data_IF_205178131388
#
_entry.id   IF_205178131388
#
_cell.length_a   1.000
_cell.length_b   1.000
_cell.length_c   1.000
_cell.angle_alpha   90.00
_cell.angle_beta   90.00
_cell.angle_gamma   90.00
#
_symmetry.space_group_name_H-M   'P 1'
#
loop_
_entity.id
_entity.type
_entity.pdbx_description
1 polymer ?
#
# COMPACT_ATOMS: atom_id res chain seq x y z
N UNK A 1 17.45 9.23 -1.16
CA UNK A 1 17.15 8.91 0.20
C UNK A 1 17.20 7.36 -0.46
N UNK A 2 17.82 6.26 0.74
CA UNK A 2 17.89 5.24 -0.01
C UNK A 2 16.95 4.04 -0.09
N UNK A 3 16.15 4.32 1.43
CA UNK A 3 14.93 4.19 1.49
C UNK A 3 14.01 4.62 2.22
N UNK A 4 12.25 4.42 1.99
CA UNK A 4 11.53 4.99 2.88
C UNK A 4 11.93 4.38 4.29
N UNK A 5 11.47 5.10 5.76
CA UNK A 5 11.50 4.93 6.59
C UNK A 5 10.91 3.85 7.15
N UNK A 6 9.64 3.26 6.14
CA UNK A 6 8.80 2.19 6.33
C UNK A 6 8.83 1.25 6.13
N UNK A 7 9.77 0.98 4.93
CA UNK A 7 10.27 -0.19 4.12
C UNK A 7 10.05 -1.37 5.05
N UNK A 8 11.24 -1.05 5.42
CA UNK A 8 12.08 -2.43 6.49
C UNK A 8 11.09 -2.57 8.21
N UNK A 9 10.29 -1.85 7.99
CA UNK A 9 8.70 -2.15 9.19
C UNK A 9 7.84 -3.14 8.82
N UNK A 10 7.59 -2.64 7.68
CA UNK A 10 6.26 -3.38 6.81
C UNK A 10 6.88 -4.92 6.21
N UNK A 11 8.77 -4.97 6.02
CA UNK A 11 9.13 -6.29 5.48
C UNK A 11 8.99 -6.98 6.73
N UNK A 12 9.91 -6.51 7.74
CA UNK A 12 9.71 -7.19 9.04
C UNK A 12 8.25 -7.77 9.58
N UNK A 13 7.13 -7.06 9.57
CA UNK A 13 5.75 -7.60 9.58
C UNK A 13 5.67 -8.95 8.76
N UNK A 14 5.56 -8.23 7.56
CA UNK A 14 5.97 -9.56 6.63
C UNK A 14 6.54 -11.18 6.84
N UNK A 15 7.54 -10.95 7.08
CA UNK A 15 8.50 -12.13 7.54
C UNK A 15 7.91 -12.68 8.87
N UNK A 16 7.76 -11.82 9.83
CA UNK A 16 6.46 -12.55 11.30
C UNK A 16 5.61 -12.99 10.42
N UNK A 17 4.88 -12.91 10.06
CA UNK A 17 3.75 -13.56 9.48
C UNK A 17 4.00 -14.69 8.47
N UNK A 18 4.75 -14.69 8.06
CA UNK A 18 5.59 -15.77 6.85
C UNK A 18 5.93 -16.90 8.23
N UNK A 19 6.39 -16.56 9.25
CA UNK A 19 7.31 -17.80 10.63
C UNK A 19 5.90 -17.80 10.90
N UNK A 20 4.68 -17.47 11.30
CA UNK A 20 3.67 -17.88 12.10
C UNK A 20 2.85 -18.94 10.87
N UNK A 21 3.07 -18.97 9.70
CA UNK A 21 2.35 -19.52 9.09
C UNK A 21 2.94 -21.06 8.29
N UNK A 22 4.10 -20.74 8.77
CA UNK A 22 5.44 -22.03 8.57
C UNK A 22 4.80 -22.72 9.92
N UNK A 23 4.92 -21.57 11.29
CA UNK A 23 4.69 -22.84 12.26
C UNK A 23 2.88 -23.48 12.77
N UNK A 24 2.15 -22.70 11.81
CA UNK A 24 0.79 -23.41 12.10
C UNK A 24 0.94 -24.23 11.11
N UNK A 25 1.38 -24.01 9.66
CA UNK A 25 1.18 -25.63 8.68
C UNK A 25 2.57 -26.81 9.11
N UNK A 26 3.58 -26.48 10.43
CA UNK A 26 4.43 -27.85 10.64
C UNK A 26 3.19 -28.36 11.54
N UNK A 27 2.24 -27.37 12.50
CA UNK A 27 1.39 -27.78 12.99
C UNK A 27 -0.08 -28.69 12.83
N UNK A 28 -0.19 -28.49 11.29
CA UNK A 28 -1.42 -29.22 10.62
C UNK A 28 -0.66 -30.60 10.17
N UNK A 29 0.35 -30.50 9.61
CA UNK A 29 1.19 -31.59 9.14
C UNK A 29 1.87 -32.21 9.68
N UNK A 30 1.67 -32.11 10.77
CA UNK A 30 3.14 -33.43 12.55
C UNK A 30 2.41 -34.51 12.26
N UNK A 31 3.41 -35.20 12.81
CA UNK A 31 2.87 -37.26 13.10
C UNK A 31 1.40 -36.80 13.92
N UNK A 32 1.61 -35.99 14.89
CA UNK A 32 0.65 -35.89 15.50
C UNK A 32 -0.04 -34.71 15.63
N UNK A 33 -1.00 -33.90 14.52
CA UNK A 33 -1.58 -32.98 14.39
C UNK A 33 -2.14 -32.44 15.22
N UNK A 34 -2.33 -30.58 15.70
CA UNK A 34 -2.93 -29.89 16.69
C UNK A 34 -4.37 -30.01 15.93
N UNK A 35 -5.52 -30.59 16.80
CA UNK A 35 -6.58 -30.64 16.65
C UNK A 35 -7.36 -29.13 16.28
N UNK A 36 -6.75 -28.41 17.09
CA UNK A 36 -7.03 -26.68 16.77
C UNK A 36 -6.68 -26.24 15.95
N UNK A 37 -5.41 -26.52 15.34
CA UNK A 37 -5.41 -26.07 13.71
C UNK A 37 -6.05 -26.51 12.63
N UNK A 38 -5.77 -27.56 12.86
CA UNK A 38 -6.39 -28.56 11.49
C UNK A 38 -7.78 -28.36 11.62
N UNK A 39 -8.59 -28.19 12.73
CA UNK A 39 -9.85 -28.11 12.61
C UNK A 39 -10.77 -26.54 12.23
N UNK A 40 -9.49 -25.42 12.22
CA UNK A 40 -9.37 -24.14 12.04
C UNK A 40 -8.85 -23.69 10.60
N UNK A 41 -7.82 -24.68 9.90
CA UNK A 41 -7.48 -24.46 8.87
C UNK A 41 -8.01 -22.75 7.84
N UNK A 42 -8.87 -23.41 7.31
CA UNK A 42 -9.53 -22.41 6.63
C UNK A 42 -9.87 -21.21 7.02
N UNK A 43 -9.76 -21.08 8.90
CA UNK A 43 -9.84 -19.57 8.91
C UNK A 43 -8.72 -18.90 9.30
N UNK A 44 -7.23 -19.49 9.92
CA UNK A 44 -5.65 -19.43 9.67
C UNK A 44 -5.77 -18.74 8.12
N UNK A 45 -5.90 -19.43 7.53
CA UNK A 45 -5.73 -18.79 5.60
C UNK A 45 -6.42 -18.06 5.56
N UNK A 46 -7.88 -17.54 5.53
CA UNK A 46 -8.40 -16.48 5.64
C UNK A 46 -8.00 -14.87 6.44
N UNK A 47 -7.43 -15.35 7.46
CA UNK A 47 -6.63 -14.71 8.25
C UNK A 47 -5.54 -14.19 7.63
N UNK A 48 -4.62 -14.63 7.78
CA UNK A 48 -3.04 -14.55 6.76
C UNK A 48 -2.91 -13.87 5.65
N UNK A 49 -4.38 -14.13 5.02
CA UNK A 49 -4.29 -13.33 3.49
C UNK A 49 -4.91 -12.16 3.94
N UNK A 50 -6.00 -11.64 4.81
CA UNK A 50 -6.38 -10.75 4.66
C UNK A 50 -5.21 -9.53 6.11
N UNK A 51 -4.52 -10.25 6.07
CA UNK A 51 -3.12 -9.51 7.30
C UNK A 51 -2.30 -8.81 6.44
N UNK A 52 -2.15 -9.90 5.35
CA UNK A 52 -0.38 -9.70 4.32
C UNK A 52 -1.40 -8.39 3.36
N UNK A 53 -2.36 -8.00 3.18
CA UNK A 53 -2.88 -7.08 2.10
C UNK A 53 -2.90 -6.26 3.23
N UNK A 54 -3.28 -6.23 4.10
CA UNK A 54 -3.53 -4.72 4.80
C UNK A 54 -1.89 -4.32 5.74
N UNK A 55 -1.27 -4.89 5.20
CA UNK A 55 0.24 -4.39 5.73
C UNK A 55 0.81 -4.18 4.00
N UNK A 56 0.01 -4.64 2.82
CA UNK A 56 0.60 -3.59 1.82
C UNK A 56 0.13 -2.50 2.01
N UNK A 57 -1.54 -2.43 1.96
CA UNK A 57 -2.47 -1.17 1.85
C UNK A 57 -1.64 -0.28 3.06
N UNK A 58 -1.12 -0.62 3.87
CA UNK A 58 -0.53 0.32 4.98
C UNK A 58 0.40 0.90 4.81
N UNK A 59 1.55 0.12 4.02
CA UNK A 59 2.94 0.49 3.72
C UNK A 59 3.03 1.40 2.59
N UNK A 60 1.78 1.11 1.42
CA UNK A 60 1.13 2.13 0.18
C UNK A 60 1.16 3.58 0.96
N UNK A 61 0.22 3.60 1.99
CA UNK A 61 -0.21 4.86 2.73
C UNK A 61 0.98 5.65 3.39
N UNK A 62 1.75 5.28 4.04
CA UNK A 62 3.00 5.41 4.58
C UNK A 62 3.86 5.82 3.56
N UNK A 63 4.12 5.22 2.56
CA UNK A 63 4.88 5.62 1.66
C UNK A 63 4.92 6.68 0.68
N UNK A 64 3.52 6.96 0.18
CA UNK A 64 3.23 7.67 -0.51
C UNK A 64 3.11 9.00 0.23
N UNK A 65 2.80 8.86 1.87
CA UNK A 65 3.01 10.35 2.60
C UNK A 65 4.12 10.95 2.79
N UNK A 66 5.34 10.13 2.46
CA UNK A 66 6.77 10.62 2.37
C UNK A 66 6.39 11.78 1.24
N UNK A 67 6.05 11.25 0.07
CA UNK A 67 6.09 12.38 -1.59
C UNK A 67 5.61 13.64 -0.69
N UNK A 68 4.55 13.54 -0.17
CA UNK A 68 3.63 15.20 0.26
C UNK A 68 4.15 15.60 1.35
N UNK A 69 5.07 15.19 1.90
CA UNK A 69 5.79 15.93 3.54
C UNK A 69 6.81 16.48 2.37
N UNK A 70 7.61 15.65 1.79
CA UNK A 70 8.77 16.56 1.29
C UNK A 70 8.39 16.95 -0.13
N UNK A 71 7.49 16.90 -0.48
CA UNK A 71 6.61 18.08 -1.66
C UNK A 71 6.67 19.53 -0.73
N UNK A 72 5.97 19.22 0.73
CA UNK A 72 5.71 20.46 1.72
C UNK A 72 7.08 20.96 2.00
N UNK A 73 7.58 20.09 2.17
CA UNK A 73 9.02 20.78 2.82
C UNK A 73 9.78 22.06 1.72
N UNK A 74 9.51 21.44 0.59
CA UNK A 74 10.57 21.80 -0.71
C UNK A 74 9.84 23.28 -0.69
N UNK A 75 8.02 23.11 -0.68
CA UNK A 75 7.27 24.23 -0.85
C UNK A 75 7.38 25.50 0.25
N UNK A 76 7.85 24.76 1.89
CA UNK A 76 7.81 25.64 2.47
C UNK A 76 8.80 26.53 2.44
N UNK A 77 10.40 25.86 1.52
CA UNK A 77 11.24 26.94 1.79
C UNK A 77 11.23 27.40 0.34
N UNK A 78 10.23 27.13 -0.14
CA UNK A 78 9.97 28.12 -1.65
C UNK A 78 9.22 29.65 -1.16
N UNK A 79 8.49 29.56 0.22
CA UNK A 79 7.84 30.56 0.49
C UNK A 79 6.59 31.10 -0.72
N UNK A 80 6.08 30.36 -1.23
CA UNK A 80 5.07 30.20 -2.55
C UNK A 80 3.59 30.86 -1.46
N UNK A 81 3.27 32.25 -2.07
CA UNK A 81 2.16 32.49 -1.52
C UNK A 81 0.91 31.77 -1.68
N UNK A 82 -0.32 31.81 -1.19
CA UNK A 82 -1.71 30.45 -0.70
C UNK A 82 -2.58 31.03 -2.22
N UNK A 83 -2.32 32.71 -2.21
CA UNK A 83 -3.59 32.88 -3.17
C UNK A 83 -3.07 33.34 -4.41
N UNK A 84 -1.40 33.47 -4.86
CA UNK A 84 -1.49 33.31 -5.94
C UNK A 84 -1.49 32.10 -6.64
N UNK A 85 -1.30 31.15 -5.99
CA UNK A 85 -1.21 29.23 -6.59
C UNK A 85 -3.31 29.07 -6.54
N UNK A 86 -3.99 30.08 -5.70
CA UNK A 86 -5.26 29.52 -5.96
C UNK A 86 -5.78 30.32 -6.95
N UNK A 87 -5.29 31.58 -7.02
CA UNK A 87 -5.76 32.54 -8.02
C UNK A 87 -5.61 31.75 -9.26
N UNK A 88 -4.31 31.12 -9.84
CA UNK A 88 -3.97 30.65 -11.03
C UNK A 88 -4.52 29.28 -11.47
N UNK A 89 -5.40 28.96 -10.55
CA UNK A 89 -5.89 27.61 -10.51
C UNK A 89 -7.41 27.89 -11.48
N UNK A 90 -7.55 29.39 -10.60
CA UNK A 90 -9.28 29.60 -10.71
C UNK A 90 -9.51 30.68 -11.29
N UNK A 91 -8.59 30.67 -12.68
CA UNK A 91 -8.26 32.36 -13.23
C UNK A 91 -9.29 32.64 -13.89
N UNK A 92 -10.38 31.99 -13.93
CA UNK A 92 -11.71 32.47 -14.38
C UNK A 92 -13.11 32.48 -13.59
N UNK A 93 -12.87 31.99 -12.35
CA UNK A 93 -13.55 32.07 -11.22
C UNK A 93 -13.25 33.78 -10.55
N UNK A 94 -14.24 34.23 -9.90
CA UNK A 94 -13.75 35.14 -9.08
C UNK A 94 -13.15 34.73 -7.90
N UNK A 95 -12.42 35.48 -7.26
CA UNK A 95 -11.53 35.01 -6.27
C UNK A 95 -12.20 35.65 -5.01
N UNK A 96 -12.66 34.71 -4.44
CA UNK A 96 -13.89 34.95 -3.20
C UNK A 96 -12.44 35.41 -2.24
N UNK A 97 -13.07 35.97 -1.16
CA UNK A 97 -12.07 36.85 0.08
C UNK A 97 -12.34 35.34 1.24
N UNK A 98 -13.20 34.34 1.44
CA UNK A 98 -13.51 32.96 1.85
C UNK A 98 -11.98 32.36 1.67
N UNK A 99 -11.81 32.55 0.65
CA UNK A 99 -10.62 31.37 0.27
C UNK A 99 -8.82 32.17 0.16
N UNK A 100 -8.92 33.68 -0.02
CA UNK A 100 -7.68 34.10 0.69
C UNK A 100 -7.59 34.16 2.07
N UNK A 101 -5.99 33.48 2.13
CA UNK A 101 -5.49 33.75 3.53
C UNK A 101 -3.93 33.94 2.71
N UNK A 102 -3.60 34.86 3.79
CA UNK A 102 -2.29 35.28 4.16
C UNK A 102 -0.92 34.47 4.79
N UNK A 103 -0.79 33.29 4.55
CA UNK A 103 0.29 32.14 4.42
C UNK A 103 1.05 31.70 2.99
N UNK A 104 1.97 30.53 3.26
CA UNK A 104 2.35 30.16 2.52
C UNK A 104 1.78 28.79 1.86
N UNK A 105 1.73 28.46 0.75
CA UNK A 105 1.10 27.75 0.09
C UNK A 105 1.72 25.90 0.59
N UNK A 106 0.63 25.26 0.87
CA UNK A 106 0.67 24.11 1.37
C UNK A 106 -0.20 22.73 0.57
N UNK A 107 0.14 21.65 0.58
CA UNK A 107 -0.69 20.56 0.04
C UNK A 107 -1.55 19.97 1.21
N UNK A 108 -2.63 20.31 1.41
CA UNK A 108 -3.61 19.54 2.63
C UNK A 108 -3.92 18.89 2.34
N UNK A 109 -3.02 17.84 2.00
CA UNK A 109 -3.69 16.06 2.08
C UNK A 109 -2.75 15.93 3.40
N UNK A 110 -3.63 15.37 3.85
CA UNK A 110 -3.29 13.99 5.15
C UNK A 110 -3.94 13.03 4.57
N UNK A 111 -2.79 11.98 5.86
CA UNK A 111 -2.79 10.90 5.85
C UNK A 111 -4.77 10.00 5.27
N UNK A 112 -5.59 10.71 6.13
CA UNK A 112 -7.04 10.33 6.38
C UNK A 112 -7.22 9.96 4.55
N UNK A 113 -6.98 11.35 3.81
CA UNK A 113 -7.85 11.94 2.90
C UNK A 113 -7.36 10.80 1.91
N UNK A 114 -6.01 10.03 1.95
CA UNK A 114 -5.55 8.82 1.11
C UNK A 114 -6.24 7.65 1.63
N UNK A 115 -7.00 7.34 2.19
CA UNK A 115 -8.07 6.05 2.60
C UNK A 115 -8.82 5.87 1.39
N UNK A 116 -9.49 6.45 1.14
CA UNK A 116 -10.30 6.28 -0.30
C UNK A 116 -9.78 6.17 -1.85
N UNK A 117 -8.60 6.49 -1.51
CA UNK A 117 -7.78 6.35 -2.93
C UNK A 117 -6.52 4.91 -3.01
N UNK A 118 -5.96 4.36 -1.71
CA UNK A 118 -5.84 3.74 -1.15
C UNK A 118 -6.07 2.01 -1.26
N UNK A 119 -5.52 0.90 -2.22
CA UNK A 119 -5.81 -0.11 -2.46
C UNK A 119 -5.27 -0.98 -2.41
N UNK A 120 -4.68 -2.14 -2.20
CA UNK A 120 -4.06 -3.43 -2.48
C UNK A 120 -4.04 -3.20 -4.02
N UNK A 121 -5.09 -2.87 -4.55
CA UNK A 121 -5.07 -3.54 -6.06
C UNK A 121 -4.46 -2.48 -6.90
N UNK A 122 -3.53 -3.39 -7.53
CA UNK A 122 -2.10 -2.51 -8.08
C UNK A 122 -2.54 -1.46 -9.44
N UNK A 123 -3.70 -1.43 -10.19
CA UNK A 123 -4.21 -0.79 -10.55
C UNK A 123 -4.80 0.61 -10.44
N UNK A 124 -5.61 0.20 -8.98
CA UNK A 124 -6.27 1.65 -8.22
C UNK A 124 -5.17 2.04 -7.97
N UNK A 125 -4.14 1.49 -7.55
CA UNK A 125 -2.32 2.02 -6.76
C UNK A 125 -2.15 3.13 -7.77
N UNK A 126 -2.05 2.20 -8.80
CA UNK A 126 -1.13 3.51 -10.42
C UNK A 126 -1.74 4.99 -10.47
N UNK A 127 -3.42 4.86 -10.28
CA UNK A 127 -3.77 6.18 -10.23
C UNK A 127 -3.72 7.00 -9.64
N UNK A 128 -2.98 6.50 -8.00
CA UNK A 128 -3.18 7.59 -7.03
C UNK A 128 -1.29 7.97 -7.50
N UNK A 129 -0.58 6.52 -7.70
CA UNK A 129 0.50 7.51 -8.27
C UNK A 129 0.79 8.37 -9.13
N UNK A 130 0.36 8.01 -10.35
CA UNK A 130 0.02 9.30 -11.37
C UNK A 130 0.07 10.72 -11.06
N UNK A 131 -1.21 10.88 -9.92
CA UNK A 131 -1.70 12.10 -9.23
C UNK A 131 -0.56 12.72 -8.55
N UNK A 132 0.52 12.13 -7.48
CA UNK A 132 2.09 12.05 -7.62
C UNK A 132 3.01 12.41 -8.19
N UNK A 133 2.83 11.89 -9.67
CA UNK A 133 3.57 12.31 -10.19
C UNK A 133 4.65 11.44 -10.19
N UNK A 134 4.09 9.89 -10.13
CA UNK A 134 4.90 8.91 -10.93
C UNK A 134 4.27 8.00 -11.71
N UNK A 135 5.08 7.52 -12.61
CA UNK A 135 4.32 7.16 -13.76
C UNK A 135 4.89 5.29 -13.54
N UNK A 136 4.02 4.44 -13.23
CA UNK A 136 4.19 2.63 -13.09
C UNK A 136 4.25 2.31 -14.25
N UNK A 137 3.85 3.11 -15.54
CA UNK A 137 3.61 2.23 -16.66
C UNK A 137 5.02 2.02 -17.48
N UNK A 138 5.96 3.35 -16.89
CA UNK A 138 6.85 3.44 -17.59
C UNK A 138 8.15 1.97 -16.54
N UNK A 139 7.48 1.14 -15.75
CA UNK A 139 8.36 0.65 -14.46
C UNK A 139 7.88 -1.02 -15.00
N UNK A 140 9.25 -1.38 -15.75
CA UNK A 140 9.19 -2.61 -15.97
C UNK A 140 8.89 -3.72 -15.40
N UNK A 141 9.70 -3.64 -13.58
CA UNK A 141 9.65 -4.42 -12.65
C UNK A 141 7.88 -4.60 -12.31
N UNK A 142 6.88 -3.64 -12.08
CA UNK A 142 5.72 -2.87 -11.45
C UNK A 142 4.87 -3.54 -12.84
N UNK A 143 5.24 -3.66 -13.81
CA UNK A 143 4.66 -4.47 -14.73
C UNK A 143 4.07 -6.07 -15.48
N UNK A 144 5.55 -6.36 -14.49
CA UNK A 144 5.75 -7.32 -14.43
C UNK A 144 4.94 -8.16 -13.06
N UNK A 145 4.95 -7.17 -12.38
CA UNK A 145 4.69 -7.66 -10.89
C UNK A 145 2.73 -7.43 -10.89
N UNK A 146 1.71 -6.36 -11.23
CA UNK A 146 1.22 -6.26 -11.27
C UNK A 146 0.02 -6.98 -11.14
N UNK A 147 0.10 -8.00 -12.32
CA UNK A 147 -1.05 -9.00 -12.61
C UNK A 147 -1.22 -10.06 -11.25
N UNK A 148 0.26 -10.33 -10.39
CA UNK A 148 0.07 -11.38 -9.43
C UNK A 148 -0.52 -10.45 -8.17
N UNK A 149 -0.05 -8.96 -7.77
CA UNK A 149 -0.50 -8.56 -6.75
C UNK A 149 -2.13 -8.45 -6.72
N UNK A 150 -2.80 -7.96 -8.06
CA UNK A 150 -4.09 -7.48 -8.50
C UNK A 150 -4.56 -9.63 -8.52
N UNK A 151 -4.11 -10.71 -8.47
CA UNK A 151 -4.54 -12.02 -8.16
C UNK A 151 -5.15 -12.31 -6.76
N UNK A 152 -3.71 -11.71 -5.82
CA UNK A 152 -3.96 -11.77 -4.65
C UNK A 152 -4.90 -10.80 -3.55
N UNK A 153 -5.14 -9.59 -4.48
CA UNK A 153 -6.01 -8.81 -3.57
C UNK A 153 -7.30 -8.84 -3.88
N UNK A 154 -7.49 -9.84 -5.64
CA UNK A 154 -8.63 -10.31 -5.80
C UNK A 154 -9.60 -11.05 -4.94
N UNK A 155 -8.39 -12.40 -4.39
CA UNK A 155 -8.68 -13.58 -3.40
C UNK A 155 -8.72 -13.28 -2.52
N UNK A 156 -8.42 -11.95 -1.81
CA UNK A 156 -8.80 -11.55 -0.58
C UNK A 156 -9.80 -11.07 -0.31
N UNK A 157 -10.32 -9.53 -1.20
CA UNK A 157 -11.12 -9.51 -1.30
C UNK A 157 -12.80 -10.12 -1.78
N UNK A 158 -12.53 -11.90 -2.45
CA UNK A 158 -13.58 -12.67 -2.13
C UNK A 158 -13.67 -13.34 -1.33
N UNK A 159 -12.56 -13.60 -0.16
CA UNK A 159 -12.73 -13.95 0.98
C UNK A 159 -13.29 -13.08 2.20
N UNK A 160 -13.39 -12.06 1.86
CA UNK A 160 -14.07 -10.69 2.78
C UNK A 160 -14.92 -10.74 2.58
N UNK A 161 -15.81 -10.24 1.52
CA UNK A 161 -16.75 -10.13 0.77
C UNK A 161 -18.47 -10.98 0.59
N UNK A 162 -17.71 -12.36 0.04
CA UNK A 162 -18.00 -13.41 -0.42
C UNK A 162 -18.29 -14.51 0.84
N UNK A 163 -17.04 -14.46 1.86
CA UNK A 163 -16.93 -15.58 2.72
C UNK A 163 -16.71 -16.83 2.45
N UNK A 164 -16.10 -16.24 1.13
CA UNK A 164 -15.48 -17.57 -0.16
C UNK A 164 -14.17 -18.60 0.85
N UNK A 165 -14.52 -19.61 0.89
CA UNK A 165 -13.30 -20.87 1.71
C UNK A 165 -12.42 -20.40 0.60
N UNK A 166 -11.54 -20.31 1.37
CA UNK A 166 -10.19 -20.44 1.26
C UNK A 166 -9.30 -21.79 1.02
N UNK A 167 -10.41 -22.37 1.22
CA UNK A 167 -9.49 -24.25 0.54
C UNK A 167 -9.25 -24.11 -0.78
N UNK A 168 -8.86 -23.38 -1.67
CA UNK A 168 -8.17 -23.62 -2.81
C UNK A 168 -6.68 -22.48 -2.84
N UNK A 169 -6.76 -22.08 -1.45
CA UNK A 169 -5.77 -20.91 -1.12
C UNK A 169 -4.58 -22.39 0.15
N UNK A 170 -3.58 -22.97 -0.22
CA UNK A 170 -2.65 -23.67 0.58
C UNK A 170 -1.66 -22.34 1.51
N UNK A 171 -1.48 -22.93 2.05
CA UNK A 171 -0.22 -22.59 3.45
C UNK A 171 0.85 -21.93 2.10
N UNK A 172 1.50 -23.06 1.44
CA UNK A 172 2.81 -22.56 0.40
C UNK A 172 2.40 -21.26 -0.27
N UNK A 173 1.35 -20.95 -1.10
CA UNK A 173 0.83 -20.53 -1.68
C UNK A 173 0.65 -18.90 -0.88
N UNK A 174 0.30 -19.07 0.29
CA UNK A 174 0.23 -17.63 1.51
C UNK A 174 2.41 -17.45 1.54
N UNK A 175 2.87 -18.48 1.71
CA UNK A 175 4.29 -17.92 1.81
C UNK A 175 4.62 -17.41 0.31
N UNK A 176 4.62 -18.12 -0.83
CA UNK A 176 5.15 -17.43 -2.07
C UNK A 176 4.17 -16.11 -2.25
N UNK A 177 2.79 -16.04 -2.05
CA UNK A 177 2.44 -14.14 -2.11
C UNK A 177 3.12 -13.34 -0.73
N UNK A 178 3.51 -13.82 0.29
CA UNK A 178 4.36 -12.73 0.50
C UNK A 178 5.54 -12.35 0.20
N UNK A 179 6.35 -13.33 -0.42
CA UNK A 179 7.14 -12.99 -0.90
C UNK A 179 7.42 -12.04 -2.20
N UNK A 180 5.96 -12.26 -2.88
CA UNK A 180 5.78 -11.37 -4.09
C UNK A 180 5.36 -10.27 -3.72
N UNK A 181 4.74 -10.04 -2.87
CA UNK A 181 4.31 -8.62 -1.96
C UNK A 181 5.53 -8.02 -1.03
N UNK A 182 6.39 -8.68 -0.79
CA UNK A 182 8.06 -7.97 0.25
C UNK A 182 8.53 -7.33 -1.30
N UNK A 183 8.72 -8.09 -2.57
CA UNK A 183 9.68 -7.99 -3.72
C UNK A 183 8.53 -6.40 -4.42
N UNK A 184 6.97 -6.33 -4.61
CA UNK A 184 6.68 -5.48 -4.85
C UNK A 184 6.60 -4.50 -3.67
N UNK A 185 6.96 -4.21 -2.74
CA UNK A 185 6.90 -2.97 -1.59
C UNK A 185 8.68 -2.84 -1.82
N UNK A 186 9.18 -3.70 -2.20
CA UNK A 186 10.46 -3.02 -2.42
C UNK A 186 10.64 -2.08 -3.73
N UNK A 187 10.29 -2.81 -4.84
CA UNK A 187 9.77 -1.83 -5.99
C UNK A 187 9.41 -0.40 -6.00
N UNK A 188 8.14 -0.33 -5.61
CA UNK A 188 7.54 0.48 -4.96
C UNK A 188 8.52 1.30 -4.09
N UNK A 189 9.03 1.17 -3.02
CA UNK A 189 10.20 2.11 -2.31
C UNK A 189 10.58 2.81 -3.21
N UNK A 190 11.65 2.12 -3.80
CA UNK A 190 12.66 2.50 -4.98
C UNK A 190 12.21 3.55 -6.04
N UNK A 191 10.73 3.33 -6.30
CA UNK A 191 10.39 4.35 -7.82
C UNK A 191 10.06 5.69 -6.52
N UNK A 192 9.57 5.39 -5.03
CA UNK A 192 9.37 6.54 -4.50
C UNK A 192 10.47 7.19 -3.95
N UNK A 193 11.30 6.72 -3.35
CA UNK A 193 12.68 7.48 -3.34
C UNK A 193 13.40 7.92 -4.38
N UNK A 194 13.42 7.29 -5.91
CA UNK A 194 13.93 8.12 -7.14
C UNK A 194 13.20 9.66 -7.49
N UNK A 195 11.80 9.58 -7.04
CA UNK A 195 11.19 10.90 -7.50
C UNK A 195 11.66 12.26 -6.61
N UNK A 196 11.50 11.53 -5.09
CA UNK A 196 12.42 12.84 -4.33
C UNK A 196 13.44 12.99 -4.45
#
# INVERSE_FOLDING_TARGET
MDNTQYKGVYIAQLEKLKEIIEIANSRIVSEEPDDFFQNNTNFFTKSFLVIMCAYLESYLKDALMVIIDETNNKLNLSKLPHNLVRWSLNIEKEFKNSDSKFEDFKIPIKKKELDDFISGNPFRTKDLFKKLGINLDCDLIFESQKERINAIVVKRNKVIHHNDDASDVSNDDLLLNINIITEYISNIDRLICSHI
#
